data_IF_132710534904
#
_entry.id   IF_132710534904
#
_cell.length_a   1.000
_cell.length_b   1.000
_cell.length_c   1.000
_cell.angle_alpha   90.00
_cell.angle_beta   90.00
_cell.angle_gamma   90.00
#
_symmetry.space_group_name_H-M   'P 1'
#
loop_
_entity.id
_entity.type
_entity.pdbx_description
1 polymer ?
#
# COMPACT_ATOMS: atom_id res chain seq x y z
N UNK A 1 -15.86 3.77 -16.70
CA UNK A 1 -15.83 3.62 -18.35
C UNK A 1 -16.94 3.62 -19.18
N UNK A 2 -18.24 3.32 -18.97
CA UNK A 2 -19.37 3.63 -19.86
C UNK A 2 -19.20 5.13 -20.43
N UNK A 3 -19.47 5.85 -19.29
CA UNK A 3 -19.36 7.56 -19.35
C UNK A 3 -17.46 7.35 -20.03
N UNK A 4 -16.94 7.46 -19.86
CA UNK A 4 -15.36 7.90 -20.61
C UNK A 4 -15.33 7.31 -22.14
N UNK A 5 -16.22 6.29 -22.40
CA UNK A 5 -16.52 5.86 -23.94
C UNK A 5 -18.16 7.05 -24.57
N UNK A 6 -18.96 7.42 -23.53
CA UNK A 6 -19.24 8.10 -23.96
C UNK A 6 -18.68 9.69 -24.63
N UNK A 7 -17.97 9.95 -23.34
CA UNK A 7 -17.20 11.82 -23.60
C UNK A 7 -16.31 11.46 -24.97
N UNK A 8 -15.51 10.44 -24.83
CA UNK A 8 -14.51 9.94 -26.13
C UNK A 8 -15.28 10.02 -28.01
N UNK A 9 -16.19 9.27 -28.06
CA UNK A 9 -17.55 9.73 -28.99
C UNK A 9 -17.82 10.69 -29.13
N UNK A 10 -18.35 11.58 -28.14
CA UNK A 10 -18.67 12.66 -28.52
C UNK A 10 -17.72 13.68 -29.04
N UNK A 11 -16.31 13.51 -28.71
CA UNK A 11 -15.13 14.36 -28.92
C UNK A 11 -14.24 13.59 -30.57
N UNK A 12 -14.80 12.37 -30.77
CA UNK A 12 -14.92 11.85 -32.29
C UNK A 12 -15.63 12.62 -33.09
N UNK A 13 -16.92 12.48 -32.79
CA UNK A 13 -17.95 13.38 -33.74
C UNK A 13 -17.71 14.94 -33.43
N UNK A 14 -17.39 15.62 -32.79
CA UNK A 14 -16.36 16.69 -33.13
C UNK A 14 -15.41 17.07 -34.09
N UNK A 15 -14.62 16.48 -34.14
CA UNK A 15 -13.48 16.13 -34.77
C UNK A 15 -13.71 15.74 -36.52
N UNK A 16 -14.64 14.69 -36.64
CA UNK A 16 -15.25 14.19 -38.01
C UNK A 16 -15.56 15.24 -38.22
N UNK A 17 -16.19 16.04 -37.53
CA UNK A 17 -17.65 16.84 -38.40
C UNK A 17 -16.81 18.65 -38.10
N UNK A 18 -15.56 18.67 -37.98
CA UNK A 18 -14.87 19.72 -37.77
C UNK A 18 -14.91 20.89 -38.86
N UNK A 19 -15.47 20.31 -39.67
CA UNK A 19 -15.79 21.34 -41.27
C UNK A 19 -17.21 22.32 -40.89
N UNK A 20 -18.15 21.34 -39.87
CA UNK A 20 -19.15 21.93 -39.84
C UNK A 20 -19.34 22.82 -38.59
N UNK A 21 -18.77 23.25 -37.38
CA UNK A 21 -18.75 23.84 -36.15
C UNK A 21 -19.61 23.45 -35.55
N UNK A 22 -19.70 22.11 -35.40
CA UNK A 22 -20.62 21.54 -34.26
C UNK A 22 -19.64 21.28 -33.13
N UNK A 23 -20.34 21.67 -31.91
CA UNK A 23 -20.03 21.49 -30.68
C UNK A 23 -20.65 20.44 -29.65
N UNK A 24 -20.95 19.28 -29.74
CA UNK A 24 -21.93 18.03 -29.09
C UNK A 24 -21.46 18.31 -27.50
N UNK A 25 -20.78 18.79 -26.75
CA UNK A 25 -20.98 18.77 -25.49
C UNK A 25 -19.86 19.86 -25.22
N UNK A 26 -20.55 20.87 -24.35
CA UNK A 26 -19.60 21.84 -23.52
C UNK A 26 -18.00 21.66 -23.19
N UNK A 27 -16.97 22.70 -23.56
CA UNK A 27 -15.62 22.27 -22.84
C UNK A 27 -15.99 22.35 -21.40
N UNK A 28 -16.91 23.22 -20.49
CA UNK A 28 -17.56 23.22 -19.14
C UNK A 28 -18.21 22.43 -18.48
N UNK A 29 -18.88 21.49 -19.05
CA UNK A 29 -19.61 19.91 -18.98
C UNK A 29 -18.78 19.02 -18.84
N UNK A 30 -17.65 18.94 -20.01
CA UNK A 30 -16.88 17.91 -20.08
C UNK A 30 -15.93 17.69 -18.56
N UNK A 31 -14.91 19.47 -18.70
CA UNK A 31 -14.19 19.18 -17.40
C UNK A 31 -15.32 18.73 -16.19
N UNK A 32 -16.17 19.15 -16.18
CA UNK A 32 -17.28 18.80 -14.49
C UNK A 32 -17.09 17.29 -14.93
N UNK A 33 -17.45 16.69 -15.92
CA UNK A 33 -17.79 14.90 -15.59
C UNK A 33 -16.46 14.56 -15.17
N UNK A 34 -15.64 14.79 -16.16
CA UNK A 34 -14.07 14.13 -15.94
C UNK A 34 -13.47 14.54 -14.77
N UNK A 35 -13.81 15.51 -13.67
CA UNK A 35 -13.64 15.94 -12.54
C UNK A 35 -14.41 14.55 -11.71
N UNK A 36 -15.41 14.10 -12.02
CA UNK A 36 -16.22 13.27 -10.98
C UNK A 36 -15.70 11.81 -11.22
N UNK A 37 -15.33 11.61 -12.70
CA UNK A 37 -14.20 10.49 -13.03
C UNK A 37 -13.25 10.20 -12.46
N UNK A 38 -12.47 11.42 -12.28
CA UNK A 38 -11.32 11.19 -11.19
C UNK A 38 -11.59 11.20 -10.06
N UNK A 39 -12.84 11.63 -9.35
CA UNK A 39 -13.07 11.87 -7.96
C UNK A 39 -13.53 9.81 -7.46
N UNK A 40 -14.27 9.18 -8.66
CA UNK A 40 -13.99 7.63 -8.57
C UNK A 40 -13.12 7.33 -8.59
N UNK A 41 -12.07 7.69 -9.23
CA UNK A 41 -10.78 6.20 -10.09
C UNK A 41 -9.90 6.62 -8.44
N UNK A 42 -9.64 7.78 -7.63
CA UNK A 42 -9.54 8.44 -6.81
C UNK A 42 -9.77 7.97 -5.82
N UNK A 43 -11.02 7.59 -5.64
CA UNK A 43 -11.39 6.55 -4.42
C UNK A 43 -10.80 5.09 -4.24
N UNK A 44 -10.80 4.43 -5.79
CA UNK A 44 -10.08 2.89 -6.14
C UNK A 44 -8.79 2.71 -5.80
N UNK A 45 -8.06 4.13 -6.67
CA UNK A 45 -6.68 4.10 -6.09
C UNK A 45 -6.59 3.80 -4.39
N UNK A 46 -7.15 4.93 -3.91
CA UNK A 46 -6.35 5.13 -1.83
C UNK A 46 -6.76 3.83 -1.62
N UNK A 47 -7.98 2.59 -2.13
CA UNK A 47 -8.23 1.41 -1.35
C UNK A 47 -7.40 0.67 -2.03
N UNK A 48 -6.43 0.80 -2.35
CA UNK A 48 -5.49 -0.26 -3.02
C UNK A 48 -4.64 -0.77 -2.12
N UNK A 49 -3.97 0.43 -1.14
CA UNK A 49 -3.02 0.14 -0.11
C UNK A 49 -3.70 -0.98 1.21
N UNK A 50 -5.12 -0.69 0.93
CA UNK A 50 -5.81 -1.67 2.68
C UNK A 50 -5.93 -2.99 1.64
N UNK A 51 -6.63 -2.94 0.28
CA UNK A 51 -6.89 -4.09 -0.46
C UNK A 51 -5.41 -5.09 -0.67
N UNK A 52 -4.18 -4.37 -1.16
CA UNK A 52 -3.07 -5.08 -0.69
C UNK A 52 -2.62 -5.61 0.30
N UNK A 53 -2.79 -5.21 1.54
CA UNK A 53 -2.66 -5.47 3.05
C UNK A 53 -3.90 -6.74 3.32
N UNK A 54 -4.95 -6.84 2.68
CA UNK A 54 -5.49 -8.10 2.78
C UNK A 54 -5.39 -9.32 2.07
N UNK A 55 -5.16 -8.72 0.84
CA UNK A 55 -4.85 -9.75 0.15
C UNK A 55 -3.21 -11.01 0.38
N UNK A 56 -2.47 -9.46 0.20
CA UNK A 56 -0.67 -10.14 0.70
C UNK A 56 -0.24 -10.13 2.19
N UNK A 57 -1.50 -9.77 3.29
CA UNK A 57 -0.97 -9.20 4.53
C UNK A 57 0.17 -8.37 4.34
N UNK A 58 -0.06 -8.22 5.37
CA UNK A 58 1.03 -6.77 6.24
C UNK A 58 2.42 -7.26 6.45
N UNK A 59 3.37 -6.88 5.54
CA UNK A 59 4.77 -6.82 5.99
C UNK A 59 5.48 -6.30 6.74
N UNK A 60 5.82 -6.87 8.33
CA UNK A 60 6.57 -6.61 9.31
C UNK A 60 7.44 -6.91 9.33
N UNK A 61 8.98 -6.29 9.78
CA UNK A 61 9.99 -6.11 10.18
C UNK A 61 10.32 -6.44 11.79
N UNK A 62 10.98 -6.74 11.83
CA UNK A 62 11.27 -7.12 13.33
C UNK A 62 12.60 -6.41 13.15
N UNK A 63 13.13 -5.55 13.86
CA UNK A 63 14.78 -4.57 13.93
C UNK A 63 14.40 -4.58 15.48
N UNK A 64 15.96 -4.64 15.82
CA UNK A 64 16.91 -3.96 16.90
C UNK A 64 17.83 -4.58 16.95
N UNK A 65 18.61 -4.34 18.36
CA UNK A 65 20.25 -4.47 19.12
C UNK A 65 20.18 -6.11 18.75
N UNK A 66 21.35 -6.68 18.76
CA UNK A 66 21.65 -8.08 19.28
C UNK A 66 21.05 -8.36 20.63
N UNK A 67 21.01 -9.51 21.35
CA UNK A 67 20.23 -10.08 22.10
C UNK A 67 19.19 -9.33 22.61
N UNK A 68 18.57 -8.18 21.82
CA UNK A 68 17.34 -7.64 22.68
C UNK A 68 15.91 -8.84 22.36
N UNK A 69 16.23 -9.97 21.76
CA UNK A 69 15.00 -10.74 21.76
C UNK A 69 14.23 -11.23 21.02
N UNK A 70 15.19 -11.18 20.08
CA UNK A 70 14.16 -10.89 18.36
C UNK A 70 13.60 -12.32 17.68
N UNK A 71 14.58 -13.18 17.95
CA UNK A 71 14.20 -14.87 17.50
C UNK A 71 12.87 -14.95 18.52
N UNK A 72 13.09 -14.86 20.18
CA UNK A 72 12.51 -14.96 20.49
C UNK A 72 10.87 -14.27 20.71
N UNK A 73 10.97 -13.53 20.60
CA UNK A 73 9.13 -13.00 19.80
C UNK A 73 8.81 -13.10 18.79
N UNK A 74 9.83 -13.75 17.61
CA UNK A 74 9.27 -14.13 16.61
C UNK A 74 8.92 -15.50 16.81
N UNK A 75 9.47 -16.01 17.51
CA UNK A 75 8.50 -17.79 17.66
C UNK A 75 7.61 -17.92 18.50
N UNK A 76 7.52 -16.98 19.79
CA UNK A 76 6.36 -16.55 20.28
C UNK A 76 5.32 -16.32 19.58
N UNK A 77 5.22 -14.91 18.41
CA UNK A 77 4.62 -14.62 17.17
C UNK A 77 4.21 -16.05 16.71
N UNK A 78 4.65 -16.57 16.41
CA UNK A 78 4.86 -17.84 15.33
C UNK A 78 3.67 -19.27 16.32
N UNK A 79 3.98 -19.23 17.54
CA UNK A 79 3.17 -20.08 18.86
C UNK A 79 2.05 -20.09 19.03
N UNK A 80 1.35 -18.38 18.68
CA UNK A 80 0.22 -18.20 19.14
C UNK A 80 -1.03 -18.75 18.13
N UNK A 81 -0.58 -18.26 17.05
CA UNK A 81 -1.90 -18.66 15.87
C UNK A 81 -1.18 -19.19 14.53
N UNK A 82 -0.72 -20.10 14.80
CA UNK A 82 -0.40 -20.87 13.09
C UNK A 82 -1.35 -20.47 12.17
N UNK A 83 -1.50 -19.85 11.13
CA UNK A 83 -1.54 -19.87 9.55
C UNK A 83 -1.22 -21.81 9.36
N UNK A 84 -1.73 -22.53 8.85
CA UNK A 84 -0.96 -23.64 8.29
C UNK A 84 -0.52 -22.84 7.07
N UNK A 85 0.73 -22.60 6.48
CA UNK A 85 1.08 -22.66 4.98
C UNK A 85 1.09 -23.38 4.21
N UNK A 86 0.16 -23.68 3.44
CA UNK A 86 -0.44 -24.20 2.51
C UNK A 86 1.23 -23.82 1.76
N UNK A 87 1.68 -24.34 0.81
CA UNK A 87 2.78 -24.88 -0.15
C UNK A 87 1.85 -23.88 -0.78
N UNK A 88 2.18 -23.00 -1.87
CA UNK A 88 1.62 -22.42 -2.61
C UNK A 88 2.96 -23.14 -3.90
N UNK A 89 1.96 -23.82 -4.77
CA UNK A 89 2.90 -24.71 -5.64
C UNK A 89 3.45 -23.70 -6.48
N UNK A 90 4.82 -23.52 -6.76
CA UNK A 90 5.32 -22.95 -8.02
C UNK A 90 6.56 -22.00 -7.78
N UNK A 91 6.91 -21.80 -6.54
CA UNK A 91 8.22 -21.04 -6.34
C UNK A 91 9.44 -21.37 -5.96
N UNK A 92 10.49 -21.82 -7.01
CA UNK A 92 11.83 -22.13 -6.86
C UNK A 92 12.44 -21.37 -5.86
N UNK A 93 12.92 -22.12 -4.90
CA UNK A 93 14.22 -21.67 -3.92
C UNK A 93 14.64 -20.48 -3.41
N UNK A 94 13.46 -19.17 -3.09
CA UNK A 94 13.52 -17.98 -2.06
C UNK A 94 12.56 -18.09 -0.82
N UNK A 95 13.52 -17.90 -0.03
CA UNK A 95 12.75 -17.57 1.71
C UNK A 95 11.88 -17.76 2.29
N UNK A 96 11.76 -18.94 3.26
CA UNK A 96 10.63 -18.99 3.75
C UNK A 96 10.13 -17.57 4.64
N UNK A 97 9.06 -16.99 4.06
CA UNK A 97 8.51 -15.68 4.76
C UNK A 97 7.31 -16.49 5.89
N UNK A 98 7.89 -16.36 7.20
CA UNK A 98 7.06 -16.74 8.14
C UNK A 98 5.83 -15.70 8.54
N UNK A 99 4.82 -16.28 8.44
CA UNK A 99 3.31 -15.78 8.37
C UNK A 99 2.78 -16.43 9.86
N UNK A 100 1.88 -15.52 10.36
CA UNK A 100 1.13 -15.51 11.09
C UNK A 100 -0.65 -14.65 11.08
N UNK A 101 -1.71 -15.20 11.49
CA UNK A 101 -2.76 -14.59 11.13
C UNK A 101 -2.75 -14.02 12.51
N UNK A 102 -3.44 -12.88 12.54
CA UNK A 102 -4.60 -12.78 14.24
C UNK A 102 -5.75 -12.03 14.01
N UNK A 103 -7.06 -12.23 14.38
CA UNK A 103 -7.88 -11.70 14.08
C UNK A 103 -8.35 -11.93 12.61
N UNK A 104 -8.29 -11.06 11.96
CA UNK A 104 -8.65 -11.35 10.18
C UNK A 104 -7.27 -10.60 9.45
N UNK A 105 -6.49 -10.51 10.12
CA UNK A 105 -5.07 -10.23 9.50
C UNK A 105 -3.81 -10.96 9.72
N UNK A 106 -2.83 -11.16 8.30
CA UNK A 106 -2.37 -11.90 7.74
C UNK A 106 -0.75 -10.65 8.02
N UNK A 107 -0.17 -11.51 8.81
CA UNK A 107 1.36 -10.11 8.90
C UNK A 107 2.21 -11.38 8.40
N UNK A 108 3.32 -10.80 7.51
CA UNK A 108 4.22 -11.20 7.12
C UNK A 108 5.35 -10.63 7.55
N UNK A 109 6.30 -11.65 8.50
CA UNK A 109 7.23 -11.15 9.41
C UNK A 109 8.78 -11.65 8.39
N UNK A 110 9.30 -10.69 8.25
CA UNK A 110 10.77 -10.86 8.25
C UNK A 110 11.84 -10.58 8.96
N UNK A 111 12.46 -11.64 9.70
CA UNK A 111 13.50 -11.51 10.52
C UNK A 111 14.82 -10.70 9.96
N UNK A 112 15.00 -9.78 11.01
CA UNK A 112 16.42 -9.05 11.04
C UNK A 112 17.93 -10.11 11.05
N UNK A 113 17.38 -10.95 11.97
CA UNK A 113 18.33 -12.13 12.41
C UNK A 113 18.94 -13.20 11.21
N UNK A 114 17.86 -13.31 10.74
CA UNK A 114 18.04 -14.56 9.21
C UNK A 114 18.90 -13.33 8.28
N UNK A 115 19.10 -12.45 8.25
CA UNK A 115 19.39 -11.93 7.57
C UNK A 115 21.29 -11.81 7.91
N UNK A 116 21.70 -11.96 9.20
CA UNK A 116 22.50 -12.20 9.57
C UNK A 116 23.47 -13.46 9.03
N UNK A 117 22.31 -14.55 8.90
CA UNK A 117 22.83 -16.01 8.22
C UNK A 117 23.63 -15.70 7.09
N UNK A 118 22.72 -15.05 6.13
CA UNK A 118 23.43 -14.50 4.96
C UNK A 118 24.79 -13.36 5.04
N UNK A 119 25.08 -12.79 6.25
CA UNK A 119 26.49 -12.35 6.59
C UNK A 119 28.23 -13.37 6.96
N UNK A 120 27.51 -14.44 7.71
CA UNK A 120 28.67 -15.59 7.32
C UNK A 120 28.75 -16.17 6.00
N UNK A 121 28.10 -15.90 5.12
CA UNK A 121 28.76 -15.46 4.06
C UNK A 121 28.89 -14.24 3.17
N UNK A 122 29.87 -14.03 3.14
CA UNK A 122 30.13 -12.96 2.69
C UNK A 122 29.51 -12.16 0.79
N UNK A 123 28.73 -11.76 1.47
CA UNK A 123 27.66 -11.08 0.09
C UNK A 123 27.39 -9.59 0.91
N UNK A 124 28.09 -8.33 -0.13
CA UNK A 124 27.48 -7.29 0.01
C UNK A 124 25.78 -7.13 -0.43
N UNK A 125 25.47 -7.92 -0.91
CA UNK A 125 24.02 -8.08 -1.59
C UNK A 125 22.84 -8.32 -0.21
N UNK A 126 23.39 -9.01 0.14
CA UNK A 126 22.40 -9.37 1.97
C UNK A 126 22.37 -8.05 2.88
N UNK A 127 23.03 -7.56 3.06
CA UNK A 127 23.21 -5.94 3.29
C UNK A 127 21.89 -4.90 2.71
N UNK A 128 22.46 -4.86 1.42
CA UNK A 128 21.57 -4.33 0.27
C UNK A 128 20.16 -4.95 0.25
N UNK A 129 19.55 -6.13 0.52
CA UNK A 129 18.63 -6.88 0.47
C UNK A 129 17.90 -6.86 1.50
N UNK A 130 18.59 -6.42 2.91
CA UNK A 130 18.18 -6.16 4.38
C UNK A 130 17.00 -4.62 4.24
N UNK A 131 18.07 -3.89 3.82
CA UNK A 131 17.74 -2.21 3.81
C UNK A 131 16.69 -2.34 2.42
N UNK A 132 16.65 -3.31 1.16
CA UNK A 132 15.46 -3.47 0.33
C UNK A 132 14.18 -3.52 0.90
N UNK A 133 14.22 -4.70 1.93
CA UNK A 133 13.16 -5.56 3.05
C UNK A 133 12.29 -4.52 3.98
N UNK A 134 13.30 -3.50 4.45
CA UNK A 134 12.89 -2.72 5.76
C UNK A 134 12.16 -1.79 4.86
N UNK A 135 12.79 -1.09 3.53
CA UNK A 135 12.08 -0.36 2.84
C UNK A 135 10.57 -0.52 2.34
N UNK A 136 10.85 -1.38 2.36
CA UNK A 136 8.91 -1.88 1.71
C UNK A 136 8.32 -2.82 2.78
N UNK A 137 8.80 -2.33 4.17
CA UNK A 137 7.63 -2.90 5.57
C UNK A 137 6.75 -1.41 5.79
N UNK A 138 5.25 -2.27 5.93
CA UNK A 138 4.48 -1.45 6.28
C UNK A 138 4.01 -1.37 7.57
N UNK A 139 5.10 -2.27 8.47
CA UNK A 139 5.20 -2.06 9.99
C UNK A 139 6.64 -2.55 10.33
N UNK A 140 7.41 -1.58 11.35
CA UNK A 140 8.27 -1.96 11.50
C UNK A 140 8.09 -2.37 13.09
N UNK A 141 8.43 -3.50 13.80
CA UNK A 141 8.58 -3.92 15.22
C UNK A 141 9.50 -3.87 15.37
N UNK A 142 10.17 -2.51 16.31
CA UNK A 142 11.64 -2.04 17.04
C UNK A 142 11.71 -2.83 18.15
N UNK A 143 12.60 -3.61 18.48
CA UNK A 143 12.89 -4.29 19.49
C UNK A 143 13.80 -3.74 20.46
N UNK A 144 13.46 -2.95 21.69
CA UNK A 144 14.32 -3.00 22.49
C UNK A 144 14.47 -3.51 24.16
N UNK A 145 15.82 -3.86 24.55
CA UNK A 145 15.89 -4.80 25.68
C UNK A 145 16.05 -3.46 26.39
N UNK A 146 14.77 -3.68 27.85
CA UNK A 146 14.74 -2.97 28.93
C UNK A 146 15.61 -2.48 30.27
N UNK A 147 15.94 -3.88 29.91
CA UNK A 147 16.75 -4.54 31.09
C UNK A 147 18.30 -3.91 31.38
N UNK A 148 18.97 -3.57 30.23
CA UNK A 148 20.32 -2.75 30.51
C UNK A 148 20.42 -1.13 31.09
N UNK A 149 19.03 -0.74 31.64
CA UNK A 149 19.09 0.83 31.72
C UNK A 149 19.10 1.99 31.17
N UNK A 150 20.72 2.01 30.61
CA UNK A 150 20.49 3.17 29.58
C UNK A 150 20.06 2.86 28.13
N UNK A 151 19.02 3.77 27.80
CA UNK A 151 18.30 3.43 26.47
C UNK A 151 18.80 4.73 25.60
N UNK A 152 19.54 5.31 26.18
CA UNK A 152 20.16 6.92 24.98
C UNK A 152 20.50 6.19 23.76
N UNK A 153 21.04 5.35 23.29
CA UNK A 153 21.62 4.53 22.53
C UNK A 153 20.47 3.95 21.73
N UNK A 154 19.45 3.47 22.15
CA UNK A 154 18.16 2.86 21.39
C UNK A 154 17.45 4.18 21.14
N UNK A 155 17.10 4.94 22.12
CA UNK A 155 15.97 6.21 21.56
C UNK A 155 17.10 6.66 19.96
N UNK A 156 17.96 6.89 19.90
CA UNK A 156 19.06 7.72 19.01
C UNK A 156 18.83 6.39 17.69
N UNK A 157 18.48 5.36 17.55
CA UNK A 157 18.77 4.26 16.58
C UNK A 157 17.11 4.74 15.99
N UNK A 158 16.05 4.41 17.14
CA UNK A 158 14.68 4.67 16.84
C UNK A 158 14.47 5.92 15.99
N UNK A 159 14.92 7.06 16.53
CA UNK A 159 14.89 8.52 15.81
C UNK A 159 15.24 7.87 14.59
N UNK A 160 16.49 7.64 14.49
CA UNK A 160 17.01 7.08 13.10
C UNK A 160 16.09 6.52 12.46
N UNK A 161 15.70 5.11 12.37
CA UNK A 161 14.57 4.08 11.83
C UNK A 161 13.30 4.97 11.46
N UNK A 162 12.98 6.32 12.21
CA UNK A 162 12.19 6.69 12.00
C UNK A 162 11.93 7.52 10.79
N UNK A 163 13.35 8.53 10.32
CA UNK A 163 13.61 9.06 9.39
C UNK A 163 14.23 8.47 8.05
N UNK A 164 14.48 7.42 8.44
CA UNK A 164 15.05 6.64 7.44
C UNK A 164 13.49 5.90 6.57
N UNK A 165 12.54 5.47 6.78
CA UNK A 165 11.62 5.06 6.86
C UNK A 165 9.75 5.35 7.32
N UNK A 166 9.39 6.81 6.96
CA UNK A 166 8.43 7.62 7.25
C UNK A 166 7.71 7.46 6.78
N UNK A 167 7.28 6.01 5.87
CA UNK A 167 6.25 5.67 5.37
C UNK A 167 5.91 4.20 6.23
N UNK A 168 6.56 4.15 7.29
CA UNK A 168 6.35 2.44 7.66
C UNK A 168 5.97 2.84 9.27
N UNK A 169 5.00 2.09 9.76
CA UNK A 169 4.69 2.41 10.75
C UNK A 169 5.20 1.37 11.62
N UNK A 170 5.60 2.47 12.85
CA UNK A 170 6.19 1.63 13.89
C UNK A 170 5.83 1.34 15.61
N UNK A 171 5.88 0.60 15.80
CA UNK A 171 5.56 0.14 17.20
C UNK A 171 7.27 -0.51 17.84
N UNK A 172 7.51 0.15 18.83
CA UNK A 172 8.44 0.21 20.07
C UNK A 172 8.16 -1.22 21.03
N UNK A 173 9.09 -2.15 20.36
CA UNK A 173 8.70 -3.27 21.96
C UNK A 173 9.57 -3.45 23.08
N UNK A 174 9.37 -2.91 24.11
CA UNK A 174 9.97 -3.01 25.22
C UNK A 174 9.83 -3.99 26.08
N UNK A 175 11.27 -5.07 25.43
CA UNK A 175 11.14 -6.14 25.76
C UNK A 175 12.20 -6.71 27.23
N UNK A 176 12.06 -8.13 27.53
CA UNK A 176 12.35 -8.27 28.65
C UNK A 176 11.72 -7.62 30.15
N UNK A 177 10.48 -6.94 29.82
CA UNK A 177 10.54 -6.40 31.31
C UNK A 177 9.62 -6.82 32.61
N UNK A 178 9.79 -7.97 32.76
CA UNK A 178 9.95 -8.98 33.67
C UNK A 178 11.31 -8.77 34.14
N UNK A 179 12.42 -7.94 33.81
CA UNK A 179 14.01 -8.45 34.60
C UNK A 179 14.15 -6.68 35.52
N UNK A 180 12.83 -5.96 35.11
CA UNK A 180 13.13 -4.17 35.37
C UNK A 180 11.78 -4.39 36.73
N UNK A 181 12.26 -3.54 37.60
CA UNK A 181 11.03 -3.08 38.71
C UNK A 181 10.16 -2.69 38.40
N UNK A 182 10.45 -1.13 37.67
CA UNK A 182 9.51 -0.07 37.00
C UNK A 182 9.70 -0.01 35.52
N UNK A 183 9.24 -1.17 35.03
CA UNK A 183 8.75 -1.14 33.16
C UNK A 183 8.02 0.08 32.69
N UNK A 184 7.17 0.90 33.43
CA UNK A 184 6.34 1.79 33.34
C UNK A 184 7.40 3.03 33.15
N UNK A 185 8.24 3.14 33.93
CA UNK A 185 9.39 4.34 33.55
C UNK A 185 10.02 4.53 32.16
N UNK A 186 10.19 3.34 31.83
CA UNK A 186 11.19 3.06 30.81
C UNK A 186 10.40 3.57 29.83
N UNK A 187 9.06 2.73 29.30
CA UNK A 187 7.54 3.23 28.32
C UNK A 187 7.87 4.51 28.45
N UNK A 188 7.10 5.20 29.59
CA UNK A 188 7.60 6.59 29.79
C UNK A 188 8.95 7.30 28.84
N UNK A 189 9.84 7.32 29.46
CA UNK A 189 10.59 7.62 28.91
C UNK A 189 11.45 7.60 27.34
N UNK A 190 11.10 6.42 27.03
CA UNK A 190 11.11 5.85 25.41
C UNK A 190 10.10 6.42 24.53
N UNK A 191 8.52 7.26 25.32
CA UNK A 191 7.66 7.69 24.87
C UNK A 191 7.86 9.03 24.28
N UNK A 192 8.46 9.97 25.68
CA UNK A 192 8.33 11.05 25.65
C UNK A 192 9.57 11.31 24.66
N UNK A 193 10.59 10.60 24.54
CA UNK A 193 11.48 11.36 23.25
C UNK A 193 11.34 10.82 22.17
N UNK A 194 10.81 9.85 21.61
CA UNK A 194 10.67 9.03 20.43
C UNK A 194 9.33 9.87 20.08
N UNK A 195 8.28 9.88 20.83
CA UNK A 195 6.78 9.92 20.00
C UNK A 195 6.00 8.43 19.40
N UNK A 196 7.07 7.59 19.69
CA UNK A 196 6.68 6.04 19.09
C UNK A 196 5.24 5.56 20.26
N UNK A 197 4.42 4.64 19.11
CA UNK A 197 3.48 3.69 19.97
C UNK A 197 4.52 2.53 20.64
N UNK A 198 4.08 2.19 21.83
CA UNK A 198 5.13 1.35 22.59
C UNK A 198 4.34 0.16 23.14
N UNK A 199 4.76 -0.97 23.02
CA UNK A 199 4.48 -2.17 24.37
C UNK A 199 5.60 -2.66 24.97
N UNK A 200 4.86 -3.14 26.06
CA UNK A 200 6.00 -3.71 27.30
C UNK A 200 5.48 -5.04 27.09
N UNK A 201 6.62 -5.93 26.88
CA UNK A 201 6.92 -7.18 27.18
C UNK A 201 7.83 -7.98 27.69
N UNK A 202 7.58 -9.42 27.86
CA UNK A 202 8.27 -10.05 28.20
C UNK A 202 8.13 -11.24 27.54
N UNK A 203 8.82 -11.13 26.19
CA UNK A 203 8.73 -12.60 25.14
C UNK A 203 9.39 -14.07 25.44
N UNK A 204 10.09 -14.04 26.47
CA UNK A 204 10.16 -15.32 26.80
C UNK A 204 9.21 -15.82 27.61
N UNK A 205 8.62 -14.95 28.36
CA UNK A 205 7.32 -15.38 29.58
C UNK A 205 6.09 -15.31 28.48
N UNK A 206 6.09 -14.88 27.22
CA UNK A 206 4.70 -14.72 26.69
C UNK A 206 3.47 -13.38 27.03
N UNK A 207 4.11 -12.81 27.90
CA UNK A 207 3.63 -11.87 28.49
C UNK A 207 3.39 -10.30 27.66
N UNK A 208 2.50 -9.99 27.59
CA UNK A 208 2.23 -8.75 26.50
C UNK A 208 2.43 -8.97 25.14
N UNK A 209 2.78 -10.15 24.94
CA UNK A 209 1.79 -10.42 23.35
C UNK A 209 0.35 -10.12 22.95
N UNK A 210 -0.46 -10.79 23.78
CA UNK A 210 -1.61 -10.28 23.57
C UNK A 210 -2.02 -8.64 22.68
N UNK A 211 -1.65 -7.71 23.99
CA UNK A 211 -1.62 -6.24 23.76
C UNK A 211 -0.48 -5.82 22.43
N UNK A 212 0.54 -6.13 22.45
CA UNK A 212 1.24 -6.43 21.08
C UNK A 212 0.46 -6.62 19.98
N UNK A 213 -0.24 -7.81 20.16
CA UNK A 213 -0.86 -7.97 18.73
C UNK A 213 -2.06 -7.38 18.57
N UNK A 214 -2.48 -6.98 19.57
CA UNK A 214 -4.13 -5.87 19.60
C UNK A 214 -3.04 -4.74 18.82
N UNK A 215 -2.33 -4.00 19.29
CA UNK A 215 -1.71 -2.65 18.65
C UNK A 215 -1.49 -3.00 17.24
N UNK A 216 -0.91 -4.17 16.84
CA UNK A 216 -0.71 -4.34 15.55
C UNK A 216 -1.41 -4.45 14.40
N UNK A 217 -2.73 -4.64 15.24
CA UNK A 217 -3.76 -5.17 14.33
C UNK A 217 -4.24 -3.55 14.20
N UNK A 218 -4.30 -2.53 15.37
CA UNK A 218 -5.33 -1.42 15.06
C UNK A 218 -4.20 -0.11 14.60
N UNK A 219 -3.23 -0.81 14.05
CA UNK A 219 -2.21 0.01 13.21
C UNK A 219 -2.65 -0.52 11.95
N UNK A 220 -3.01 -1.71 11.44
CA UNK A 220 -3.63 -1.81 10.18
C UNK A 220 -5.72 -1.06 10.14
N UNK A 221 -5.98 -1.55 10.88
CA UNK A 221 -7.23 -1.42 11.24
C UNK A 221 -7.76 0.39 10.74
N UNK A 222 -6.56 1.52 11.04
CA UNK A 222 -6.93 2.62 10.97
C UNK A 222 -6.97 2.98 9.53
N UNK A 223 -7.29 1.86 8.72
CA UNK A 223 -7.40 1.62 6.99
C UNK A 223 -8.62 1.88 6.69
N UNK A 224 -9.52 0.70 7.60
CA UNK A 224 -11.01 0.45 7.47
C UNK A 224 -12.06 1.32 7.30
N UNK A 225 -11.74 2.45 8.21
CA UNK A 225 -12.60 3.08 8.44
C UNK A 225 -13.04 3.99 7.13
N UNK A 226 -13.02 3.78 5.90
CA UNK A 226 -12.83 4.57 4.36
C UNK A 226 -13.93 3.51 4.10
N UNK A 227 -14.08 1.78 3.93
CA UNK A 227 -15.36 1.55 3.47
C UNK A 227 -15.68 -0.11 3.78
N UNK A 228 -16.83 -0.23 4.62
CA UNK A 228 -17.59 -1.71 4.82
C UNK A 228 -17.90 -2.16 3.50
N UNK A 229 -18.11 -1.09 2.46
CA UNK A 229 -18.87 -1.04 0.91
C UNK A 229 -18.59 -1.33 -0.15
N UNK A 230 -17.14 -0.73 -0.40
CA UNK A 230 -16.58 -0.45 -1.31
C UNK A 230 -15.82 -1.42 -2.04
N UNK A 231 -15.72 -2.09 -3.30
CA UNK A 231 -14.76 -2.60 -4.26
C UNK A 231 -13.14 -2.24 -4.20
N UNK A 232 -12.63 -2.79 -3.40
CA UNK A 232 -10.98 -2.96 -3.26
C UNK A 232 -10.21 -3.13 -4.09
N UNK A 233 -9.19 -2.53 -4.58
CA UNK A 233 -7.95 -3.03 -5.36
C UNK A 233 -6.81 -3.69 -5.24
N UNK A 234 -6.71 -4.70 -5.03
CA UNK A 234 -5.83 -6.06 -4.72
C UNK A 234 -4.39 -6.24 -5.52
N UNK A 235 -4.58 -5.17 -6.90
CA UNK A 235 -3.40 -6.09 -8.12
C UNK A 235 -2.91 -4.77 -8.01
N UNK A 236 -1.42 -4.65 -8.24
CA UNK A 236 -0.61 -3.61 -8.57
C UNK A 236 -0.63 -3.04 -10.25
N UNK A 237 -0.97 -4.33 -10.61
CA UNK A 237 -1.21 -4.11 -11.68
C UNK A 237 -2.97 -3.11 -12.31
N UNK A 238 -3.51 -3.46 -11.59
CA UNK A 238 -4.85 -2.76 -11.66
C UNK A 238 -4.70 -1.02 -11.26
N UNK A 239 -3.74 -1.06 -10.10
CA UNK A 239 -3.71 -0.22 -9.51
C UNK A 239 -2.77 1.00 -10.37
N UNK A 240 -1.82 0.56 -11.59
CA UNK A 240 -1.10 1.42 -11.88
C UNK A 240 -2.15 2.01 -12.99
N UNK A 241 -3.10 0.57 -13.37
CA UNK A 241 -3.81 1.53 -14.53
C UNK A 241 -4.71 2.07 -14.23
N UNK A 242 -5.72 2.65 -13.09
CA UNK A 242 -6.08 2.98 -12.37
C UNK A 242 -5.69 4.26 -12.09
N UNK A 243 -4.27 4.60 -12.28
CA UNK A 243 -3.13 5.44 -11.96
C UNK A 243 -3.20 6.71 -13.11
N UNK A 244 -2.97 5.41 -13.63
CA UNK A 244 -2.16 6.06 -15.32
C UNK A 244 -3.53 7.09 -16.26
N UNK A 245 -4.79 6.21 -15.83
CA UNK A 245 -6.08 6.65 -16.19
C UNK A 245 -6.41 7.78 -15.41
N UNK A 246 -6.31 7.73 -14.29
CA UNK A 246 -6.52 9.37 -13.51
C UNK A 246 -4.95 10.16 -14.08
N UNK A 247 -4.28 10.29 -14.57
CA UNK A 247 -2.96 10.60 -14.99
C UNK A 247 -3.68 11.31 -15.94
N UNK A 248 -4.47 10.74 -17.23
CA UNK A 248 -4.71 11.12 -18.61
C UNK A 248 -6.16 11.65 -18.44
N UNK A 249 -6.69 11.67 -17.34
CA UNK A 249 -7.94 12.84 -17.33
C UNK A 249 -7.66 14.15 -16.57
N UNK A 250 -6.59 13.74 -15.20
CA UNK A 250 -6.08 15.38 -15.07
C UNK A 250 -5.40 15.92 -16.35
N UNK A 251 -4.77 15.43 -17.48
CA UNK A 251 -4.13 16.03 -18.17
C UNK A 251 -5.36 16.52 -19.27
N UNK A 252 -6.57 16.09 -19.25
CA UNK A 252 -7.29 16.14 -20.40
C UNK A 252 -8.10 17.62 -19.92
N UNK A 253 -8.21 17.56 -18.18
CA UNK A 253 -8.51 18.36 -18.04
C UNK A 253 -7.95 19.78 -18.11
N UNK A 254 -6.55 19.76 -17.53
CA UNK A 254 -5.77 20.88 -17.87
C UNK A 254 -5.52 21.37 -19.40
N UNK A 255 -5.72 20.11 -20.44
CA UNK A 255 -5.60 20.78 -21.79
C UNK A 255 -7.18 21.72 -22.20
N UNK A 256 -8.50 21.23 -21.60
CA UNK A 256 -9.53 22.14 -21.20
C UNK A 256 -9.29 23.34 -20.97
N UNK A 257 -8.85 23.83 -19.43
CA UNK A 257 -8.33 24.75 -19.02
C UNK A 257 -7.91 26.28 -19.60
N UNK A 258 -6.82 25.30 -20.24
CA UNK A 258 -5.69 26.11 -21.36
C UNK A 258 -6.41 26.54 -22.55
N UNK A 259 -7.58 26.03 -23.25
CA UNK A 259 -8.06 26.10 -24.44
C UNK A 259 -7.38 25.33 -25.24
N UNK A 260 -6.39 24.50 -25.13
CA UNK A 260 -6.02 23.94 -26.19
C UNK A 260 -7.27 22.97 -27.16
N UNK A 261 -6.22 22.44 -28.09
CA UNK A 261 -7.37 21.61 -29.58
C UNK A 261 -8.08 20.89 -29.09
N UNK A 262 -9.27 20.26 -29.85
CA UNK A 262 -9.84 18.90 -29.27
C UNK A 262 -9.57 17.52 -29.73
N UNK A 263 -8.64 17.91 -30.53
CA UNK A 263 -7.94 16.56 -30.97
C UNK A 263 -6.73 16.13 -29.59
N UNK A 264 -6.12 16.67 -28.65
CA UNK A 264 -4.86 16.52 -27.82
C UNK A 264 -6.03 16.04 -26.65
N UNK A 265 -7.20 16.79 -26.20
CA UNK A 265 -8.09 16.11 -25.36
C UNK A 265 -8.74 14.78 -25.79
N UNK A 266 -8.96 14.54 -26.89
CA UNK A 266 -9.67 13.24 -27.06
C UNK A 266 -8.65 12.18 -26.90
N UNK A 267 -7.61 12.61 -27.62
CA UNK A 267 -6.04 11.73 -27.22
C UNK A 267 -6.16 11.25 -25.47
N UNK A 268 -6.02 12.34 -25.05
CA UNK A 268 -5.78 12.11 -23.34
C UNK A 268 -6.99 11.02 -23.13
N UNK A 269 -8.42 11.48 -23.29
CA UNK A 269 -9.66 10.56 -22.76
C UNK A 269 -9.37 8.80 -23.79
N UNK A 270 -9.40 8.52 -24.51
CA UNK A 270 -8.82 7.65 -25.22
C UNK A 270 -7.67 6.78 -24.81
N UNK A 271 -6.68 7.47 -23.89
CA UNK A 271 -5.68 6.72 -23.37
C UNK A 271 -5.93 5.96 -21.88
N UNK A 272 -6.75 7.27 -21.20
CA UNK A 272 -7.75 6.78 -19.93
C UNK A 272 -8.80 5.85 -20.61
N UNK A 273 -9.18 5.87 -21.21
CA UNK A 273 -10.29 4.55 -21.76
C UNK A 273 -9.54 3.72 -21.68
N UNK A 274 -8.39 3.52 -22.41
CA UNK A 274 -7.48 2.00 -22.47
C UNK A 274 -6.82 1.77 -21.35
N UNK A 275 -6.58 2.48 -20.86
CA UNK A 275 -5.88 1.88 -19.54
C UNK A 275 -7.16 1.55 -18.29
N UNK A 276 -8.00 2.29 -18.73
CA UNK A 276 -9.63 1.20 -18.10
C UNK A 276 -9.97 0.01 -18.57
N UNK A 277 -9.57 -0.32 -20.04
CA UNK A 277 -9.69 -1.28 -20.90
C UNK A 277 -8.70 -2.70 -20.49
N UNK A 278 -7.52 -2.04 -19.81
CA UNK A 278 -6.20 -2.83 -19.36
C UNK A 278 -7.37 -3.32 -18.05
N UNK A 279 -8.04 -3.25 -17.67
CA UNK A 279 -8.46 -3.92 -16.14
C UNK A 279 -9.75 -4.85 -16.47
N UNK A 280 -10.23 -4.58 -17.55
CA UNK A 280 -11.38 -5.26 -17.83
C UNK A 280 -11.40 -6.07 -19.16
N UNK A 281 -10.29 -6.04 -20.18
CA UNK A 281 -9.61 -7.01 -20.99
C UNK A 281 -10.25 -6.56 -22.16
N UNK A 282 -11.03 -5.65 -22.13
CA UNK A 282 -11.96 -5.23 -23.43
C UNK A 282 -10.77 -3.88 -24.23
N UNK A 283 -11.08 -4.29 -25.21
CA UNK A 283 -10.71 -3.34 -26.79
C UNK A 283 -11.30 -2.09 -27.12
N UNK A 284 -10.89 -0.73 -26.73
CA UNK A 284 -11.35 0.40 -27.19
C UNK A 284 -11.87 0.68 -28.10
N UNK A 285 -11.07 0.65 -29.06
CA UNK A 285 -11.30 0.88 -30.54
C UNK A 285 -12.71 0.59 -31.48
N UNK A 286 -12.98 -0.59 -30.92
CA UNK A 286 -14.33 -0.97 -31.58
C UNK A 286 -15.41 -0.56 -30.60
N UNK A 287 -15.36 -0.61 -29.76
CA UNK A 287 -16.51 0.03 -28.58
C UNK A 287 -16.55 1.35 -28.64
N UNK A 288 -15.59 2.45 -29.35
CA UNK A 288 -16.39 4.00 -29.58
C UNK A 288 -16.85 3.77 -30.63
N UNK A 289 -16.97 3.12 -31.97
CA UNK A 289 -17.25 3.02 -33.09
C UNK A 289 -18.47 2.54 -33.10
N UNK A 290 -18.85 1.72 -31.87
CA UNK A 290 -19.99 0.92 -31.65
C UNK A 290 -21.18 2.30 -31.43
N UNK A 291 -20.52 2.94 -30.40
CA UNK A 291 -21.25 4.15 -29.62
C UNK A 291 -21.84 5.13 -30.38
N UNK A 292 -20.81 5.16 -31.23
CA UNK A 292 -21.39 6.12 -32.29
C UNK A 292 -22.23 6.27 -33.24
N UNK A 293 -22.44 4.47 -33.69
CA UNK A 293 -23.24 4.26 -34.56
C UNK A 293 -24.83 4.17 -33.72
N UNK A 294 -24.04 3.78 -32.70
CA UNK A 294 -25.97 2.99 -31.94
C UNK A 294 -26.60 4.59 -31.47
N UNK A 295 -25.74 5.76 -31.00
CA UNK A 295 -26.76 6.50 -30.27
C UNK A 295 -26.46 7.81 -31.52
N UNK A 296 -25.77 8.09 -32.34
CA UNK A 296 -25.90 9.07 -33.38
C UNK A 296 -26.19 9.00 -34.94
N UNK A 297 -27.04 8.13 -34.74
CA UNK A 297 -27.52 7.50 -36.15
C UNK A 297 -26.59 8.33 -37.73
N UNK A 298 -25.14 8.14 -37.65
CA UNK A 298 -24.36 8.67 -39.30
C UNK A 298 -24.57 7.96 -40.10
N UNK A 299 -25.31 8.30 -41.27
CA UNK A 299 -25.15 7.65 -42.32
C UNK A 299 -26.73 6.47 -42.73
N UNK A 300 -27.70 6.69 -41.76
CA UNK A 300 -29.13 6.46 -42.44
C UNK A 300 -30.03 8.04 -43.40
#
# INVERSE_FOLDING_TARGET
>A
RERLLHACALLELELDFSEEDVEFQSRSELDDELGVLRMELQRLIDSFRHGRLLKEGVATVIAGKPNSGKSTLLNALLGEERAIVSHMPGTTRDYIEECFIHEKTMFRLTDTAGLREAEEEIEHEGVLRSYRKISRADLILYLVDISGGDLSGEIARIKQFQEEYPAARMIVAANKSDLVQNPGAALKMLHDATGCELCGIAAAKGKGLDELLQRMAAMVEGLDKIHEASVLVTSLRHYEALRNASDALDNARLLIQRGEGTELIAFELRSALDYVGEITGKVVNEEILNVIFERFCIGK
#
